data_IF_431024079518
#
_entry.id   IF_431024079518
#
_cell.length_a   1.000
_cell.length_b   1.000
_cell.length_c   1.000
_cell.angle_alpha   90.00
_cell.angle_beta   90.00
_cell.angle_gamma   90.00
#
_symmetry.space_group_name_H-M   'P 1'
#
loop_
_entity.id
_entity.type
_entity.pdbx_description
1 polymer ?
#
# COMPACT_ATOMS: atom_id res chain seq x y z
N UNK A 1 23.75 -78.69 34.21
CA UNK A 1 23.47 -77.70 33.24
C UNK A 1 24.44 -76.68 33.30
N UNK A 2 26.02 -76.57 33.05
CA UNK A 2 26.39 -76.32 31.98
C UNK A 2 26.76 -74.98 31.50
N UNK A 3 27.79 -74.24 32.47
CA UNK A 3 29.07 -73.56 31.39
C UNK A 3 28.43 -72.08 30.45
N UNK A 4 28.71 -71.02 30.05
CA UNK A 4 30.38 -70.61 30.52
C UNK A 4 30.26 -69.27 29.38
N UNK A 5 30.60 -67.65 30.20
CA UNK A 5 31.50 -67.14 29.50
C UNK A 5 30.82 -65.91 28.20
N UNK A 6 31.37 -65.00 27.66
CA UNK A 6 31.68 -63.44 27.79
C UNK A 6 31.23 -62.76 26.19
N UNK A 7 31.43 -61.62 26.38
CA UNK A 7 31.84 -60.42 25.57
C UNK A 7 30.96 -59.85 24.26
N UNK A 8 31.12 -58.36 23.99
CA UNK A 8 31.35 -57.58 23.43
C UNK A 8 31.30 -58.21 21.90
N UNK A 9 30.15 -57.59 21.28
CA UNK A 9 30.02 -57.02 19.67
C UNK A 9 28.81 -55.83 19.62
N UNK A 10 30.16 -54.49 19.49
CA UNK A 10 29.60 -53.23 18.60
C UNK A 10 28.84 -53.47 17.41
N UNK A 11 27.30 -53.06 17.25
CA UNK A 11 26.51 -52.56 16.20
C UNK A 11 26.74 -51.75 16.20
N UNK A 12 27.60 -50.66 15.52
CA UNK A 12 27.76 -49.75 14.85
C UNK A 12 27.02 -49.47 13.27
N UNK A 13 25.95 -49.11 12.55
CA UNK A 13 25.26 -48.97 11.64
C UNK A 13 24.37 -48.12 11.71
N UNK A 14 24.80 -46.78 11.46
CA UNK A 14 23.75 -45.36 10.90
C UNK A 14 22.57 -45.66 10.90
N UNK A 15 21.66 -44.31 11.41
CA UNK A 15 20.39 -43.89 10.59
C UNK A 15 19.41 -43.50 11.54
N UNK A 16 19.63 -42.61 12.72
CA UNK A 16 18.29 -42.52 13.05
C UNK A 16 18.20 -40.58 13.06
N UNK A 17 17.86 -39.98 12.26
CA UNK A 17 17.75 -38.58 12.06
C UNK A 17 17.15 -37.77 13.89
N UNK A 18 17.88 -36.94 14.26
CA UNK A 18 17.17 -35.66 15.46
C UNK A 18 15.79 -35.32 14.46
N UNK A 19 14.86 -35.49 15.24
CA UNK A 19 13.33 -35.09 14.96
C UNK A 19 13.40 -33.76 15.53
N UNK A 20 13.17 -32.65 14.86
CA UNK A 20 12.65 -31.02 15.01
C UNK A 20 12.78 -30.61 16.49
N UNK A 21 13.48 -29.46 15.87
CA UNK A 21 13.41 -28.17 17.33
C UNK A 21 12.23 -27.92 16.77
N UNK A 22 11.45 -27.52 18.03
CA UNK A 22 10.10 -27.44 18.72
C UNK A 22 10.83 -26.34 19.49
N UNK A 23 11.07 -25.00 18.84
CA UNK A 23 10.94 -23.42 19.15
C UNK A 23 11.24 -22.65 17.91
N UNK A 24 10.76 -22.83 16.59
CA UNK A 24 10.28 -21.51 15.70
C UNK A 24 9.39 -21.21 16.08
N UNK A 25 9.15 -19.54 16.78
CA UNK A 25 7.93 -19.25 16.65
C UNK A 25 7.61 -18.72 15.09
N UNK A 26 6.06 -19.35 15.35
CA UNK A 26 5.54 -19.24 13.93
C UNK A 26 6.14 -18.30 12.73
N UNK A 27 6.76 -18.14 11.53
CA UNK A 27 6.36 -17.39 10.58
C UNK A 27 4.99 -17.70 9.75
N UNK A 28 4.41 -16.97 10.92
CA UNK A 28 3.12 -16.50 9.97
C UNK A 28 3.41 -15.92 8.84
N UNK A 29 3.13 -16.87 7.93
CA UNK A 29 2.62 -16.89 6.41
C UNK A 29 1.51 -16.00 6.45
N UNK A 30 2.19 -14.22 6.37
CA UNK A 30 1.02 -13.25 6.11
C UNK A 30 0.68 -14.21 4.31
N UNK A 31 -0.32 -14.33 4.44
CA UNK A 31 -0.64 -14.28 3.00
C UNK A 31 -0.96 -13.15 2.93
N UNK A 32 0.22 -12.60 1.77
CA UNK A 32 0.37 -11.15 1.63
C UNK A 32 -0.85 -11.01 0.36
N UNK A 33 -2.78 -10.41 0.92
CA UNK A 33 -3.65 -9.97 0.14
C UNK A 33 -3.50 -8.79 0.46
N UNK A 34 -2.93 -8.21 -1.24
CA UNK A 34 -2.86 -7.31 -1.37
C UNK A 34 -4.36 -6.33 -1.37
N UNK A 35 -3.98 -5.56 -0.95
CA UNK A 35 -5.12 -4.24 -0.63
C UNK A 35 -5.77 -3.31 -1.66
N UNK A 36 -6.54 -4.05 -2.73
CA UNK A 36 -7.03 -2.88 -3.91
C UNK A 36 -8.14 -1.47 -3.58
N UNK A 37 -7.71 -0.61 -4.29
CA UNK A 37 -8.38 0.32 -3.66
C UNK A 37 -8.80 1.23 -4.74
N UNK A 38 -9.87 2.02 -4.93
CA UNK A 38 -10.48 2.72 -6.30
C UNK A 38 -10.21 3.97 -6.05
N UNK A 39 -9.59 4.61 -6.69
CA UNK A 39 -9.71 6.38 -6.51
C UNK A 39 -10.21 7.21 -7.44
N UNK A 40 -11.38 8.06 -6.93
CA UNK A 40 -11.34 9.32 -8.51
C UNK A 40 -11.99 10.59 -7.75
N UNK A 41 -11.76 11.56 -8.52
CA UNK A 41 -12.21 13.09 -7.71
C UNK A 41 -13.13 13.78 -9.24
N UNK A 42 -14.02 14.80 -8.42
CA UNK A 42 -14.75 15.63 -9.55
C UNK A 42 -14.82 16.83 -9.28
N UNK A 43 -14.85 17.63 -10.57
CA UNK A 43 -15.28 19.08 -10.04
C UNK A 43 -16.32 19.51 -11.17
N UNK A 44 -17.34 20.22 -10.03
CA UNK A 44 -17.88 20.81 -10.86
C UNK A 44 -18.16 22.24 -12.03
N UNK A 45 -16.37 22.51 -11.72
CA UNK A 45 -16.48 24.21 -11.91
C UNK A 45 -14.43 23.97 -11.79
N UNK A 46 -13.78 24.28 -13.03
CA UNK A 46 -12.31 24.48 -13.41
C UNK A 46 -11.68 25.98 -13.75
N UNK A 47 -11.19 26.34 -13.21
CA UNK A 47 -11.27 26.46 -11.65
C UNK A 47 -12.08 27.16 -10.91
N UNK A 48 -12.17 26.80 -9.76
CA UNK A 48 -12.63 27.72 -8.42
C UNK A 48 -14.49 27.03 -8.82
N UNK A 49 -14.66 25.57 -9.17
CA UNK A 49 -16.00 24.88 -8.73
C UNK A 49 -15.93 24.46 -7.45
N UNK A 50 -17.07 24.14 -6.69
CA UNK A 50 -16.82 22.43 -5.90
C UNK A 50 -16.35 21.75 -6.51
N UNK A 51 -15.47 20.71 -5.69
CA UNK A 51 -15.03 20.00 -6.00
C UNK A 51 -14.73 19.06 -4.56
N UNK A 52 -15.18 17.34 -5.35
CA UNK A 52 -15.19 16.26 -4.63
C UNK A 52 -14.09 15.13 -4.94
N UNK A 53 -14.16 13.74 -4.03
CA UNK A 53 -13.02 13.45 -4.04
C UNK A 53 -13.37 12.21 -3.13
N UNK A 54 -13.64 10.99 -3.88
CA UNK A 54 -13.84 9.16 -3.05
C UNK A 54 -12.41 8.38 -3.44
N UNK A 55 -12.79 7.78 -2.05
CA UNK A 55 -12.03 6.22 -2.56
C UNK A 55 -12.76 5.07 -1.91
N UNK A 56 -12.32 3.79 -2.61
CA UNK A 56 -13.17 2.56 -2.01
C UNK A 56 -12.80 1.53 -2.11
N UNK A 57 -12.84 0.87 -0.91
CA UNK A 57 -12.02 -0.80 -1.03
C UNK A 57 -12.53 -1.56 -2.37
N UNK A 58 -11.68 -2.43 -2.80
CA UNK A 58 -12.44 -3.66 -3.76
C UNK A 58 -12.89 -4.52 -2.65
N UNK A 59 -12.79 -4.50 -1.02
CA UNK A 59 -13.47 -5.44 -0.34
C UNK A 59 -14.51 -5.15 0.40
N UNK A 60 -15.69 -5.94 0.30
CA UNK A 60 -16.90 -4.91 1.64
C UNK A 60 -16.28 -4.81 2.82
N UNK A 61 -16.12 -4.14 3.45
CA UNK A 61 -15.96 -4.36 5.38
C UNK A 61 -14.75 -4.41 5.38
N UNK A 62 -13.17 -3.84 4.73
CA UNK A 62 -12.33 -4.05 5.04
C UNK A 62 -11.67 -3.80 6.50
N UNK A 63 -12.48 -2.55 7.10
CA UNK A 63 -11.98 -1.71 8.31
C UNK A 63 -11.69 -2.39 9.61
N UNK A 64 -10.91 -2.08 10.09
CA UNK A 64 -10.69 -2.44 11.01
C UNK A 64 -9.89 -3.94 10.88
N UNK A 65 -10.04 -4.44 9.76
CA UNK A 65 -8.56 -5.56 9.11
C UNK A 65 -7.18 -4.94 9.61
N UNK A 66 -6.37 -5.58 9.71
CA UNK A 66 -4.91 -5.28 9.63
C UNK A 66 -4.61 -4.39 7.83
N UNK A 67 -3.81 -3.50 8.05
CA UNK A 67 -3.88 -2.37 7.16
C UNK A 67 -4.93 -1.70 6.80
N UNK A 68 -6.17 -1.58 7.40
CA UNK A 68 -7.14 -0.77 7.59
C UNK A 68 -7.59 0.45 8.61
N UNK A 69 -7.30 1.40 8.38
CA UNK A 69 -7.58 2.14 9.50
C UNK A 69 -8.77 3.34 9.56
N UNK A 70 -9.79 2.46 8.58
CA UNK A 70 -11.20 3.45 8.45
C UNK A 70 -12.38 2.24 9.13
N UNK A 71 -13.29 3.11 9.40
CA UNK A 71 -14.71 2.19 9.32
C UNK A 71 -14.58 1.08 9.09
N UNK A 72 -15.63 0.19 9.11
CA UNK A 72 -16.30 -0.89 8.58
C UNK A 72 -16.60 -0.60 7.05
N UNK A 73 -16.95 0.51 6.42
CA UNK A 73 -17.73 0.63 5.23
C UNK A 73 -16.94 0.48 4.21
N UNK A 74 -15.56 0.42 4.49
CA UNK A 74 -14.30 0.38 3.18
C UNK A 74 -14.66 1.69 2.43
N UNK A 75 -14.91 2.53 2.13
CA UNK A 75 -14.51 3.80 1.52
C UNK A 75 -15.10 5.56 2.47
N UNK A 76 -14.52 6.17 1.67
CA UNK A 76 -14.63 7.75 2.04
C UNK A 76 -14.61 8.78 1.05
N UNK A 77 -15.22 9.62 1.47
CA UNK A 77 -15.66 10.84 0.26
C UNK A 77 -15.65 12.28 0.90
N UNK A 78 -15.26 13.29 0.52
CA UNK A 78 -15.09 14.77 0.78
C UNK A 78 -14.99 15.55 -0.33
N UNK A 79 -15.12 17.25 0.20
CA UNK A 79 -14.64 17.73 -0.86
C UNK A 79 -14.87 18.88 -0.55
N UNK A 80 -14.83 20.37 -1.22
CA UNK A 80 -14.05 21.51 -0.93
C UNK A 80 -15.22 22.37 -1.90
N UNK A 81 -15.60 23.70 -1.21
CA UNK A 81 -16.27 24.37 -2.45
C UNK A 81 -15.10 25.38 -3.51
N UNK A 82 -13.73 25.07 -3.45
CA UNK A 82 -12.92 25.79 -4.13
C UNK A 82 -12.30 24.88 -4.58
N UNK A 83 -12.23 24.30 -5.59
CA UNK A 83 -10.99 23.39 -5.68
C UNK A 83 -10.96 23.13 -7.84
N UNK A 84 -10.83 22.44 -8.28
CA UNK A 84 -10.44 21.80 -9.69
C UNK A 84 -10.16 19.90 -9.29
N UNK A 85 -10.75 19.44 -10.33
CA UNK A 85 -10.62 17.99 -11.03
C UNK A 85 -9.37 17.16 -10.25
N UNK A 86 -8.23 17.86 -11.14
CA UNK A 86 -7.01 17.71 -10.17
C UNK A 86 -6.87 17.85 -8.83
N UNK A 87 -7.26 18.67 -7.98
CA UNK A 87 -7.44 18.69 -6.61
C UNK A 87 -8.01 17.36 -6.10
N UNK A 88 -9.73 17.07 -6.73
CA UNK A 88 -10.00 16.23 -6.47
C UNK A 88 -9.20 14.79 -6.16
N UNK A 89 -8.81 14.06 -7.37
CA UNK A 89 -8.25 13.19 -7.88
C UNK A 89 -7.05 13.09 -6.86
N UNK A 90 -6.34 13.93 -6.80
CA UNK A 90 -5.21 13.88 -5.94
C UNK A 90 -5.61 13.75 -4.14
N UNK A 91 -6.49 14.34 -3.53
CA UNK A 91 -7.05 14.28 -2.40
C UNK A 91 -7.60 12.68 -2.37
N UNK A 92 -8.12 11.68 -3.16
CA UNK A 92 -8.53 11.01 -3.27
C UNK A 92 -7.19 9.81 -3.33
N UNK A 93 -6.28 9.91 -3.74
CA UNK A 93 -4.81 9.37 -3.43
C UNK A 93 -4.81 9.53 -1.90
N UNK A 94 -4.41 10.46 -1.52
CA UNK A 94 -3.75 11.34 -0.50
C UNK A 94 -5.00 10.61 0.83
N UNK A 95 -6.09 10.54 0.36
CA UNK A 95 -6.83 10.28 2.04
C UNK A 95 -7.00 8.72 1.79
N UNK A 96 -7.00 7.80 0.61
CA UNK A 96 -7.04 6.12 0.25
C UNK A 96 -5.33 5.76 1.11
N UNK A 97 -4.46 7.23 0.63
CA UNK A 97 -2.86 6.58 1.61
C UNK A 97 -2.87 6.40 3.13
N UNK A 98 -3.81 7.67 3.54
CA UNK A 98 -4.04 7.36 5.42
C UNK A 98 -5.22 6.61 5.58
N UNK A 99 -5.97 6.31 4.87
CA UNK A 99 -6.47 5.11 5.28
C UNK A 99 -6.00 4.19 5.75
N UNK A 100 -5.18 3.63 4.72
CA UNK A 100 -3.95 2.46 4.68
C UNK A 100 -2.66 2.19 5.09
N UNK A 101 -2.57 2.67 6.77
CA UNK A 101 -1.07 3.02 7.04
C UNK A 101 -0.42 1.97 7.03
N UNK A 102 -0.85 0.54 6.77
CA UNK A 102 -0.44 -0.88 7.55
C UNK A 102 1.12 -1.24 6.17
N UNK A 103 1.67 -2.45 6.82
CA UNK A 103 2.41 -3.13 5.96
C UNK A 103 2.19 -4.00 4.51
N UNK A 104 0.95 -3.97 4.40
CA UNK A 104 -0.01 -4.87 3.43
C UNK A 104 0.48 -3.90 2.44
N UNK A 105 0.49 -4.90 1.04
CA UNK A 105 0.80 -4.17 -0.45
C UNK A 105 -0.56 -3.76 -0.54
N UNK A 106 -0.38 -2.54 -1.00
CA UNK A 106 -1.30 -1.39 -1.56
C UNK A 106 -1.36 -0.87 -2.93
N UNK A 107 -2.52 -1.49 -3.80
CA UNK A 107 -2.65 -0.86 -4.85
C UNK A 107 -3.92 0.16 -5.42
N UNK A 108 -3.52 1.30 -5.62
CA UNK A 108 -3.96 1.83 -6.08
C UNK A 108 -4.69 2.48 -7.28
N UNK A 109 -5.90 2.24 -7.87
CA UNK A 109 -6.56 2.52 -9.19
C UNK A 109 -7.26 3.27 -9.44
N UNK A 110 -6.77 4.27 -10.26
CA UNK A 110 -7.61 5.82 -10.91
C UNK A 110 -7.54 5.40 -12.48
N UNK A 111 -8.15 6.11 -12.56
CA UNK A 111 -8.45 6.63 -14.09
C UNK A 111 -7.47 8.27 -14.37
N UNK A 112 -7.22 8.83 -13.62
CA UNK A 112 -6.16 10.13 -13.51
C UNK A 112 -5.09 9.66 -13.56
N UNK A 113 -4.28 9.53 -15.14
CA UNK A 113 -3.35 9.80 -15.42
C UNK A 113 -2.20 11.12 -14.34
N UNK A 114 -2.98 12.42 -14.46
CA UNK A 114 -2.45 13.01 -13.74
C UNK A 114 -1.89 12.94 -12.17
N UNK A 115 -2.83 12.16 -11.49
CA UNK A 115 -2.66 11.84 -9.96
C UNK A 115 -1.45 10.76 -9.95
N UNK A 116 -1.62 9.46 -10.67
CA UNK A 116 -0.73 8.73 -10.91
C UNK A 116 0.61 8.90 -11.33
N UNK A 117 0.50 10.08 -12.24
CA UNK A 117 2.08 10.30 -12.86
C UNK A 117 2.75 11.59 -11.65
N UNK A 118 1.74 11.86 -11.21
CA UNK A 118 2.60 12.76 -9.92
C UNK A 118 3.01 12.10 -8.78
N UNK A 119 2.17 10.93 -8.10
CA UNK A 119 2.49 10.32 -7.14
C UNK A 119 3.56 8.86 -7.58
N UNK A 120 4.36 8.77 -8.55
CA UNK A 120 5.36 7.92 -9.19
C UNK A 120 6.50 8.30 -9.78
N UNK A 121 6.17 9.01 -11.04
CA UNK A 121 7.12 9.20 -12.16
C UNK A 121 7.99 10.98 -11.63
N UNK A 122 6.50 11.64 -11.58
CA UNK A 122 6.69 13.22 -11.79
C UNK A 122 7.90 13.63 -10.34
N UNK A 123 6.81 12.98 -9.29
CA UNK A 123 7.37 13.69 -7.98
C UNK A 123 9.09 13.54 -7.58
N UNK A 124 10.06 12.28 -8.39
CA UNK A 124 11.61 11.99 -8.43
C UNK A 124 11.85 13.02 -8.91
N UNK A 125 11.97 13.78 -10.15
CA UNK A 125 12.06 14.65 -10.56
C UNK A 125 12.34 15.92 -9.65
N UNK A 126 11.32 16.16 -9.54
CA UNK A 126 10.49 17.62 -8.80
C UNK A 126 11.32 17.76 -7.57
N UNK A 127 11.34 16.46 -6.51
CA UNK A 127 12.05 16.17 -5.48
C UNK A 127 13.81 16.99 -5.62
N UNK A 128 14.38 16.64 -7.02
CA UNK A 128 15.90 17.12 -7.15
C UNK A 128 15.63 18.78 -8.10
N UNK A 129 14.78 18.72 -8.26
CA UNK A 129 15.17 20.22 -8.72
C UNK A 129 14.45 21.37 -8.47
N UNK A 130 13.85 21.25 -6.92
CA UNK A 130 13.45 22.39 -6.12
C UNK A 130 12.06 22.53 -6.27
N UNK A 131 11.10 21.62 -6.34
CA UNK A 131 9.74 21.50 -6.94
C UNK A 131 9.18 22.35 -8.17
N UNK A 132 9.94 22.56 -9.49
CA UNK A 132 9.82 23.32 -10.63
C UNK A 132 9.37 22.29 -11.70
N UNK A 133 8.78 22.85 -12.78
CA UNK A 133 8.51 22.02 -13.87
C UNK A 133 9.28 22.32 -14.97
N UNK A 134 8.93 21.78 -16.01
CA UNK A 134 9.84 21.87 -17.29
C UNK A 134 10.49 23.72 -17.69
N UNK A 135 8.65 24.41 -17.30
CA UNK A 135 9.18 25.97 -17.04
C UNK A 135 9.86 26.39 -16.08
N UNK A 136 10.60 25.43 -15.38
CA UNK A 136 10.99 26.20 -14.37
C UNK A 136 10.07 27.45 -13.29
N UNK A 137 8.91 27.00 -13.63
CA UNK A 137 8.19 27.25 -12.53
C UNK A 137 7.52 26.25 -11.67
N UNK A 138 6.53 27.08 -9.96
CA UNK A 138 6.60 25.99 -9.22
C UNK A 138 5.54 25.15 -9.56
N UNK A 139 5.37 23.77 -9.23
CA UNK A 139 4.78 22.70 -9.24
C UNK A 139 3.79 23.15 -8.56
N UNK A 140 2.18 22.84 -9.55
CA UNK A 140 0.79 22.87 -9.21
C UNK A 140 0.40 22.03 -8.02
N UNK A 141 -0.71 22.03 -7.37
CA UNK A 141 -0.86 21.41 -6.15
C UNK A 141 0.24 20.83 -5.23
N UNK A 142 2.01 21.45 -5.52
CA UNK A 142 2.95 20.99 -4.52
C UNK A 142 2.44 20.21 -3.29
N UNK A 143 1.97 21.27 -2.67
CA UNK A 143 1.55 20.57 -1.29
C UNK A 143 0.83 19.35 -1.00
N UNK A 144 -0.05 19.07 -1.73
CA UNK A 144 -0.30 17.71 -2.10
C UNK A 144 -0.03 16.60 -2.41
N UNK A 145 0.92 16.62 -3.32
CA UNK A 145 2.26 16.21 -4.09
C UNK A 145 2.91 15.45 -2.91
N UNK A 146 3.68 16.82 -2.54
CA UNK A 146 4.67 16.43 -1.27
C UNK A 146 3.86 15.65 -0.19
N UNK A 147 2.45 15.85 0.25
CA UNK A 147 1.91 14.93 1.03
C UNK A 147 1.56 13.45 0.66
N UNK A 148 0.94 13.29 -0.28
CA UNK A 148 1.16 12.27 -0.83
C UNK A 148 2.45 11.19 -0.44
N UNK A 149 3.60 11.70 -1.86
CA UNK A 149 5.36 11.44 -1.24
C UNK A 149 5.45 11.08 0.03
N UNK A 150 5.17 11.94 1.11
CA UNK A 150 5.42 11.28 2.45
C UNK A 150 4.67 10.75 3.02
N UNK A 151 3.77 10.10 2.63
CA UNK A 151 2.84 9.28 3.38
C UNK A 151 2.79 7.83 2.53
N UNK A 152 3.62 7.43 1.36
CA UNK A 152 3.97 6.88 0.56
C UNK A 152 5.56 6.33 1.50
N UNK A 153 6.33 6.92 1.35
CA UNK A 153 8.03 6.73 2.12
C UNK A 153 7.68 6.74 3.31
N UNK A 154 6.91 7.06 4.09
CA UNK A 154 6.18 6.48 5.84
C UNK A 154 5.94 5.09 5.75
N UNK A 155 4.82 4.71 5.47
CA UNK A 155 4.33 3.24 5.07
C UNK A 155 5.26 2.41 4.70
N UNK A 156 4.96 1.21 5.68
CA UNK A 156 6.06 0.15 5.94
C UNK A 156 5.77 -0.63 4.58
N UNK A 157 4.36 -0.74 4.04
CA UNK A 157 4.21 -1.86 2.77
C UNK A 157 4.84 -0.76 1.64
N UNK A 158 4.47 -1.56 0.37
CA UNK A 158 4.64 -1.11 -0.77
C UNK A 158 3.59 -0.40 -1.07
N UNK A 159 3.47 0.42 -2.24
CA UNK A 159 2.51 1.10 -3.15
C UNK A 159 2.67 0.94 -4.40
N UNK A 160 1.82 0.34 -5.04
CA UNK A 160 1.75 0.78 -6.72
C UNK A 160 0.40 0.80 -7.39
N UNK A 161 0.77 1.80 -8.36
CA UNK A 161 -0.37 2.13 -8.70
C UNK A 161 -1.18 1.66 -10.29
N UNK A 162 -2.13 1.22 -10.93
CA UNK A 162 -2.78 0.76 -11.89
C UNK A 162 -3.91 2.04 -12.56
N UNK A 163 -3.09 2.24 -13.68
CA UNK A 163 -4.42 3.01 -14.65
C UNK A 163 -5.62 2.10 -14.89
N UNK A 164 -6.29 2.62 -14.70
CA UNK A 164 -8.15 1.97 -15.49
C UNK A 164 -8.57 3.35 -16.04
N UNK A 165 -9.27 2.48 -16.93
CA UNK A 165 -10.40 3.16 -18.56
C UNK A 165 -11.18 4.00 -17.53
N UNK A 166 -11.05 4.83 -17.83
CA UNK A 166 -12.60 5.75 -17.00
C UNK A 166 -13.99 5.54 -17.86
N UNK A 167 -15.03 5.42 -17.24
CA UNK A 167 -16.52 5.16 -17.39
C UNK A 167 -17.11 6.19 -18.25
#
# INVERSE_FOLDING_TARGET
MMLSTPSTTLFCLALGSPTSARDCTACVRVENMTITVSTDGSALGNPNGPMGWAWADHEQNAGGKPGHKHDDHGYDAGGATNGTNQIGELCAVLEALRAHPGPEPLLIESDSQYAINCSTKWVKGWKKNGWKNSQKKPVKNKELIQAIDREISQRPGPVDFRWVKGH
#
